data_IF_110931034467
#
_entry.id   IF_110931034467
#
_cell.length_a   1.000
_cell.length_b   1.000
_cell.length_c   1.000
_cell.angle_alpha   90.00
_cell.angle_beta   90.00
_cell.angle_gamma   90.00
#
_symmetry.space_group_name_H-M   'P 1'
#
loop_
_entity.id
_entity.type
_entity.pdbx_description
1 polymer ?
#
# COMPACT_ATOMS: atom_id res chain seq x y z
N UNK A 1 -13.10 -68.18 -22.27
CA UNK A 1 -14.09 -68.69 -23.82
C UNK A 1 -15.44 -68.67 -23.68
N UNK A 2 -16.21 -68.09 -24.24
CA UNK A 2 -17.71 -68.45 -24.64
C UNK A 2 -17.64 -69.65 -25.68
N UNK A 3 -17.67 -71.01 -24.95
CA UNK A 3 -17.50 -72.05 -25.49
C UNK A 3 -19.03 -72.87 -25.83
N UNK A 4 -19.13 -73.30 -26.98
CA UNK A 4 -20.31 -73.66 -27.57
C UNK A 4 -20.95 -75.28 -27.06
N UNK A 5 -19.80 -75.43 -26.01
CA UNK A 5 -20.05 -76.60 -25.80
C UNK A 5 -20.92 -76.64 -24.39
N UNK A 6 -22.39 -77.86 -23.94
CA UNK A 6 -23.16 -77.93 -23.08
C UNK A 6 -22.27 -78.64 -21.80
N UNK A 7 -22.38 -77.24 -20.69
CA UNK A 7 -22.11 -77.50 -19.86
C UNK A 7 -22.88 -78.05 -18.76
N UNK A 8 -23.05 -79.75 -17.93
CA UNK A 8 -23.89 -79.43 -17.07
C UNK A 8 -23.72 -79.06 -15.69
N UNK A 9 -24.43 -78.47 -15.24
CA UNK A 9 -24.03 -77.63 -13.77
C UNK A 9 -24.98 -78.45 -12.51
N UNK A 10 -24.37 -78.62 -11.74
CA UNK A 10 -24.92 -79.26 -10.42
C UNK A 10 -25.95 -78.78 -9.47
N UNK A 11 -25.71 -77.35 -9.73
CA UNK A 11 -26.66 -76.19 -8.91
C UNK A 11 -27.37 -75.31 -10.01
N UNK A 12 -28.30 -74.55 -9.46
CA UNK A 12 -29.94 -74.54 -9.32
C UNK A 12 -28.91 -72.59 -10.13
N UNK A 13 -27.75 -72.43 -9.99
CA UNK A 13 -27.57 -71.72 -10.64
C UNK A 13 -26.11 -71.48 -11.68
N UNK A 14 -25.84 -70.67 -12.09
CA UNK A 14 -24.74 -70.14 -12.81
C UNK A 14 -23.97 -68.78 -12.50
N UNK A 15 -22.95 -68.54 -12.58
CA UNK A 15 -22.00 -67.34 -12.10
C UNK A 15 -21.18 -67.18 -13.38
N UNK A 16 -21.84 -65.79 -13.49
CA UNK A 16 -21.25 -64.91 -15.22
C UNK A 16 -20.64 -63.61 -15.01
N UNK A 17 -19.78 -63.81 -13.39
CA UNK A 17 -19.42 -62.28 -13.34
C UNK A 17 -18.39 -61.75 -14.60
N UNK A 18 -17.58 -62.48 -15.24
CA UNK A 18 -16.31 -62.29 -15.91
C UNK A 18 -16.85 -62.21 -17.35
N UNK A 19 -18.11 -61.80 -18.01
CA UNK A 19 -18.36 -61.58 -19.10
C UNK A 19 -18.47 -59.78 -19.30
N UNK A 20 -17.26 -59.40 -20.44
CA UNK A 20 -17.08 -58.16 -21.29
C UNK A 20 -18.16 -57.31 -21.02
N UNK A 21 -18.24 -56.32 -22.14
CA UNK A 21 -19.30 -55.45 -22.36
C UNK A 21 -19.76 -56.18 -23.55
N UNK A 22 -21.28 -56.44 -23.81
CA UNK A 22 -21.70 -57.11 -25.20
C UNK A 22 -22.99 -57.47 -24.84
N UNK A 23 -23.59 -57.94 -25.87
CA UNK A 23 -25.03 -58.59 -26.26
C UNK A 23 -24.60 -60.44 -26.05
N UNK A 24 -25.18 -61.21 -25.27
CA UNK A 24 -24.95 -62.30 -24.95
C UNK A 24 -26.39 -63.11 -25.33
N UNK A 25 -26.65 -64.01 -25.76
CA UNK A 25 -27.47 -65.01 -25.42
C UNK A 25 -27.25 -66.30 -24.88
N UNK A 26 -28.36 -66.25 -23.84
CA UNK A 26 -28.11 -68.14 -22.61
C UNK A 26 -28.69 -69.16 -22.83
N UNK A 27 -28.29 -69.94 -23.68
CA UNK A 27 -29.45 -71.23 -23.98
C UNK A 27 -28.90 -72.19 -22.93
N UNK A 28 -30.40 -72.13 -22.10
CA UNK A 28 -30.55 -73.37 -21.17
C UNK A 28 -31.65 -74.26 -21.53
N UNK A 29 -31.35 -75.52 -20.84
CA UNK A 29 -32.18 -76.95 -21.03
C UNK A 29 -31.95 -77.34 -20.01
N UNK A 30 -33.67 -77.86 -19.14
CA UNK A 30 -33.98 -78.78 -18.46
C UNK A 30 -33.53 -80.42 -19.37
N UNK A 31 -33.32 -81.46 -17.95
CA UNK A 31 -33.98 -83.04 -18.38
C UNK A 31 -34.61 -83.30 -17.26
N UNK A 32 -35.80 -83.67 -17.26
CA UNK A 32 -36.46 -84.48 -15.97
C UNK A 32 -35.71 -86.04 -15.81
N UNK A 33 -35.39 -86.86 -14.64
CA UNK A 33 -34.89 -87.93 -14.38
C UNK A 33 -35.18 -89.28 -15.18
N UNK A 34 -34.32 -89.78 -15.87
CA UNK A 34 -34.62 -90.78 -16.73
C UNK A 34 -35.73 -89.85 -18.04
N UNK A 35 -35.42 -89.00 -18.50
CA UNK A 35 -36.14 -88.57 -20.14
C UNK A 35 -34.57 -88.08 -20.62
N UNK A 36 -35.61 -87.78 -21.98
CA UNK A 36 -34.68 -86.97 -22.66
C UNK A 36 -34.35 -85.19 -22.68
N UNK A 37 -33.04 -84.84 -22.94
CA UNK A 37 -32.99 -83.39 -22.79
C UNK A 37 -34.43 -82.29 -23.42
N UNK A 38 -35.28 -81.36 -22.99
CA UNK A 38 -35.76 -80.77 -23.59
C UNK A 38 -34.99 -79.78 -24.44
N UNK A 39 -36.08 -78.94 -25.20
CA UNK A 39 -36.17 -77.77 -26.47
C UNK A 39 -35.10 -76.80 -25.44
N UNK A 40 -33.80 -76.26 -26.02
CA UNK A 40 -33.06 -75.30 -25.28
C UNK A 40 -33.90 -73.68 -25.24
N UNK A 41 -34.40 -73.23 -23.96
CA UNK A 41 -35.08 -71.74 -23.83
C UNK A 41 -34.08 -71.09 -23.76
N UNK A 42 -33.87 -69.95 -24.45
CA UNK A 42 -32.78 -68.84 -24.82
C UNK A 42 -33.38 -67.37 -24.49
N UNK A 43 -32.30 -66.84 -23.50
CA UNK A 43 -32.41 -65.69 -22.58
C UNK A 43 -31.20 -64.53 -23.43
N UNK A 44 -32.02 -63.44 -24.22
CA UNK A 44 -31.11 -62.30 -24.46
C UNK A 44 -30.72 -61.40 -23.14
N UNK A 45 -29.59 -61.01 -23.07
CA UNK A 45 -29.40 -59.88 -22.15
C UNK A 45 -27.89 -58.98 -22.48
N UNK A 46 -28.22 -58.20 -22.03
CA UNK A 46 -26.69 -57.11 -22.66
C UNK A 46 -25.96 -56.41 -21.45
N UNK A 47 -24.64 -56.49 -21.62
CA UNK A 47 -23.99 -56.48 -20.75
C UNK A 47 -23.29 -54.68 -20.73
N UNK A 48 -24.15 -53.86 -20.10
CA UNK A 48 -23.71 -52.42 -20.38
C UNK A 48 -22.34 -51.93 -19.79
N UNK A 49 -21.18 -51.48 -20.45
CA UNK A 49 -20.49 -50.16 -20.16
C UNK A 49 -20.32 -50.21 -18.62
N UNK A 50 -19.23 -50.26 -18.36
CA UNK A 50 -19.17 -49.46 -16.67
C UNK A 50 -18.75 -47.87 -16.96
N UNK A 51 -19.45 -47.32 -15.92
CA UNK A 51 -19.76 -45.71 -16.45
C UNK A 51 -18.32 -45.23 -16.35
N UNK A 52 -17.20 -45.85 -15.91
CA UNK A 52 -15.86 -45.31 -16.26
C UNK A 52 -15.02 -45.35 -17.56
N UNK A 53 -15.88 -46.10 -17.78
CA UNK A 53 -15.46 -46.52 -19.46
C UNK A 53 -15.60 -45.69 -20.62
N UNK A 54 -16.93 -44.94 -20.44
CA UNK A 54 -17.76 -43.90 -21.04
C UNK A 54 -16.68 -42.73 -21.15
N UNK A 55 -16.72 -42.45 -22.83
CA UNK A 55 -15.66 -41.06 -23.12
C UNK A 55 -16.38 -39.90 -22.13
N UNK A 56 -17.34 -39.78 -22.04
CA UNK A 56 -18.51 -38.24 -21.26
C UNK A 56 -18.27 -38.39 -19.67
N UNK A 57 -17.55 -39.69 -19.12
CA UNK A 57 -17.50 -39.43 -17.49
C UNK A 57 -15.71 -38.61 -17.75
N UNK A 58 -15.14 -39.09 -18.39
CA UNK A 58 -13.99 -39.02 -18.82
C UNK A 58 -13.37 -37.20 -19.04
N UNK A 59 -14.48 -37.11 -19.82
CA UNK A 59 -14.37 -35.08 -20.25
C UNK A 59 -14.95 -34.92 -19.27
N UNK A 60 -16.18 -35.14 -18.43
CA UNK A 60 -16.68 -34.25 -17.70
C UNK A 60 -15.77 -34.24 -16.32
N UNK A 61 -14.41 -35.02 -16.14
CA UNK A 61 -13.71 -34.91 -14.80
C UNK A 61 -12.83 -33.90 -15.19
N UNK A 62 -12.55 -33.98 -16.00
CA UNK A 62 -11.38 -32.96 -16.89
C UNK A 62 -11.64 -31.97 -17.08
N UNK A 63 -13.44 -31.29 -17.35
CA UNK A 63 -14.30 -30.40 -17.60
C UNK A 63 -14.14 -29.55 -16.19
N UNK A 64 -14.10 -30.19 -14.89
CA UNK A 64 -14.23 -29.76 -13.71
C UNK A 64 -12.98 -29.23 -13.40
N UNK A 65 -11.94 -30.34 -13.72
CA UNK A 65 -10.60 -29.66 -13.12
C UNK A 65 -10.06 -28.25 -13.91
N UNK A 66 -10.41 -28.23 -15.15
CA UNK A 66 -10.42 -27.68 -15.89
C UNK A 66 -11.10 -25.89 -15.08
N UNK A 67 -12.42 -26.30 -15.00
CA UNK A 67 -13.09 -25.20 -14.32
C UNK A 67 -12.58 -24.78 -12.95
N UNK A 68 -12.15 -25.60 -11.85
CA UNK A 68 -11.31 -25.02 -11.05
C UNK A 68 -10.34 -24.15 -10.80
N UNK A 69 -9.29 -24.46 -11.97
CA UNK A 69 -8.21 -23.65 -12.26
C UNK A 69 -8.64 -22.71 -12.72
N UNK A 70 -9.78 -22.22 -13.45
CA UNK A 70 -10.17 -21.07 -14.37
C UNK A 70 -10.75 -20.35 -12.97
N UNK A 71 -11.84 -20.62 -12.17
CA UNK A 71 -12.64 -20.07 -11.25
C UNK A 71 -11.65 -20.16 -10.12
N UNK A 72 -10.18 -20.69 -9.78
CA UNK A 72 -9.22 -20.44 -8.88
C UNK A 72 -8.43 -18.99 -9.37
N UNK A 73 -7.98 -19.06 -10.55
CA UNK A 73 -7.03 -17.84 -11.28
C UNK A 73 -7.82 -16.72 -11.19
N UNK A 74 -9.16 -17.15 -11.29
CA UNK A 74 -10.16 -15.71 -11.13
C UNK A 74 -10.35 -14.84 -10.20
N UNK A 75 -10.33 -15.78 -9.10
CA UNK A 75 -10.85 -15.44 -7.59
C UNK A 75 -8.96 -14.69 -6.70
N UNK A 76 -8.18 -15.51 -7.79
CA UNK A 76 -6.64 -14.83 -7.09
C UNK A 76 -6.71 -13.77 -7.95
N UNK A 77 -6.84 -13.19 -9.39
CA UNK A 77 -6.27 -12.15 -10.03
C UNK A 77 -7.69 -11.24 -8.99
N UNK A 78 -8.50 -11.13 -8.84
CA UNK A 78 -9.49 -10.33 -7.99
C UNK A 78 -9.21 -9.80 -6.64
N UNK A 79 -8.74 -10.59 -6.07
CA UNK A 79 -8.03 -10.65 -4.84
C UNK A 79 -6.67 -9.51 -5.12
N UNK A 80 -6.02 -9.95 -6.38
CA UNK A 80 -4.56 -9.06 -6.08
C UNK A 80 -5.10 -7.58 -6.80
N UNK A 81 -6.13 -7.10 -7.53
CA UNK A 81 -6.57 -6.26 -7.60
C UNK A 81 -7.15 -5.14 -6.48
N UNK A 82 -7.64 -6.00 -5.62
CA UNK A 82 -7.86 -5.09 -4.60
C UNK A 82 -7.02 -4.80 -3.57
N UNK A 83 -6.14 -5.42 -3.91
CA UNK A 83 -4.74 -5.44 -2.85
C UNK A 83 -4.03 -3.81 -3.44
N UNK A 84 -4.19 -4.24 -4.22
CA UNK A 84 -3.22 -2.54 -5.38
C UNK A 84 -4.26 -1.79 -5.33
N UNK A 85 -5.42 -1.75 -5.46
CA UNK A 85 -6.07 -0.97 -4.99
C UNK A 85 -6.01 0.21 -3.52
N UNK A 86 -5.78 -0.63 -2.53
CA UNK A 86 -5.26 -0.59 -1.04
C UNK A 86 -4.30 0.10 -1.14
N UNK A 87 -2.76 -0.77 -1.67
CA UNK A 87 -1.83 0.27 -1.87
C UNK A 87 -1.77 1.44 -2.19
N UNK A 88 -2.82 1.36 -3.34
CA UNK A 88 -2.48 2.76 -4.00
C UNK A 88 -3.30 3.71 -3.30
N UNK A 89 -4.41 3.73 -2.67
CA UNK A 89 -5.04 4.56 -1.30
C UNK A 89 -4.33 4.94 -0.28
N UNK A 90 -3.48 4.32 0.26
CA UNK A 90 -2.50 4.27 1.33
C UNK A 90 -1.36 5.01 0.73
N UNK A 91 -0.63 5.09 -0.51
CA UNK A 91 0.35 6.09 -0.84
C UNK A 91 0.11 7.13 -1.17
N UNK A 92 -1.58 7.48 -1.70
CA UNK A 92 -2.23 8.65 -2.03
C UNK A 92 -1.73 9.62 -0.60
N UNK A 93 -2.33 8.79 0.40
CA UNK A 93 -2.38 9.39 1.42
C UNK A 93 -1.25 9.65 2.53
N UNK A 94 -0.19 9.00 2.01
CA UNK A 94 1.64 9.51 2.35
C UNK A 94 1.82 10.13 1.59
N UNK A 95 1.66 10.74 0.41
CA UNK A 95 1.85 11.51 -0.38
C UNK A 95 1.30 13.11 0.13
N UNK A 96 -0.14 12.56 0.17
CA UNK A 96 -1.01 13.63 0.60
C UNK A 96 -0.30 14.37 1.71
N UNK A 97 0.16 13.38 3.34
CA UNK A 97 0.46 13.82 4.25
C UNK A 97 2.03 14.87 4.32
N UNK A 98 2.78 13.77 3.16
CA UNK A 98 3.77 14.37 3.21
C UNK A 98 4.17 15.64 2.63
N UNK A 99 3.40 15.90 1.54
CA UNK A 99 3.38 17.81 1.16
C UNK A 99 2.42 18.29 1.88
N UNK A 100 1.04 17.79 3.15
CA UNK A 100 1.06 19.02 3.92
C UNK A 100 2.28 18.90 4.83
N UNK A 101 2.96 17.99 5.11
CA UNK A 101 4.46 17.87 6.14
C UNK A 101 5.05 18.95 5.53
N UNK A 102 5.46 19.11 4.13
CA UNK A 102 5.82 20.17 3.68
C UNK A 102 5.66 21.17 3.35
N UNK A 103 4.42 21.41 3.12
CA UNK A 103 3.99 22.50 3.52
C UNK A 103 3.77 23.28 4.89
N UNK A 104 3.81 22.26 5.36
CA UNK A 104 4.26 22.92 7.18
C UNK A 104 4.98 23.63 7.28
N UNK A 105 6.30 22.98 7.09
CA UNK A 105 8.06 23.84 7.21
C UNK A 105 8.30 24.94 6.51
N UNK A 106 6.80 25.49 5.81
CA UNK A 106 6.84 26.53 4.83
C UNK A 106 5.56 27.52 5.94
N UNK A 107 5.90 28.57 6.58
CA UNK A 107 4.57 29.26 7.04
C UNK A 107 3.87 29.96 5.94
N UNK A 108 2.80 29.77 5.66
CA UNK A 108 2.47 30.49 4.08
C UNK A 108 2.36 31.65 4.38
N UNK A 109 2.06 32.48 5.40
CA UNK A 109 2.18 33.57 6.26
C UNK A 109 3.17 34.05 5.92
N UNK A 110 4.52 33.15 6.22
CA UNK A 110 5.58 34.14 5.69
C UNK A 110 6.21 34.38 5.04
N UNK A 111 6.14 33.13 3.86
CA UNK A 111 5.91 33.22 2.18
C UNK A 111 5.12 34.54 1.80
N UNK A 112 3.77 34.89 1.93
CA UNK A 112 3.29 36.14 1.36
C UNK A 112 3.79 37.18 1.96
N UNK A 113 3.77 37.51 3.22
CA UNK A 113 4.63 38.51 3.96
C UNK A 113 5.77 38.88 3.51
N UNK A 114 6.88 37.98 2.74
CA UNK A 114 7.76 38.13 2.65
C UNK A 114 8.06 38.56 0.74
N UNK A 115 6.81 38.26 0.47
CA UNK A 115 6.19 38.89 -0.79
C UNK A 115 6.58 40.14 -0.76
N UNK A 116 5.35 40.43 0.02
CA UNK A 116 5.23 42.06 0.26
C UNK A 116 6.40 42.72 0.73
N UNK A 117 7.46 41.98 1.90
CA UNK A 117 8.69 43.28 1.84
C UNK A 117 9.27 43.20 0.52
N UNK A 118 9.47 42.27 -0.74
CA UNK A 118 10.62 42.19 -2.06
C UNK A 118 9.70 43.61 -2.71
N UNK A 119 8.04 43.34 -2.93
CA UNK A 119 7.20 44.25 -3.49
C UNK A 119 7.94 46.02 -3.02
N UNK A 120 7.64 46.10 -1.38
CA UNK A 120 8.31 46.66 -0.94
C UNK A 120 9.42 47.61 -1.15
N UNK A 121 10.44 46.90 -1.18
CA UNK A 121 11.63 47.35 -1.74
C UNK A 121 12.04 47.67 -3.25
N UNK A 122 10.95 47.05 -4.08
CA UNK A 122 11.17 47.38 -4.91
C UNK A 122 10.65 48.71 -5.38
N UNK A 123 9.71 49.15 -4.41
CA UNK A 123 8.38 50.07 -4.85
C UNK A 123 9.37 51.07 -4.47
N UNK A 124 10.15 51.27 -3.76
CA UNK A 124 11.20 51.74 -2.71
C UNK A 124 12.56 52.17 -3.56
N UNK A 125 12.62 52.05 -4.77
CA UNK A 125 13.78 51.35 -5.60
C UNK A 125 15.12 50.89 -5.65
N UNK A 126 14.93 50.26 -4.10
CA UNK A 126 16.16 49.02 -3.45
C UNK A 126 16.08 47.95 -3.83
N UNK A 127 16.66 47.86 -5.21
CA UNK A 127 15.93 46.80 -5.90
C UNK A 127 17.75 45.59 -5.75
N UNK A 128 18.65 46.23 -5.15
CA UNK A 128 19.72 45.43 -4.60
C UNK A 128 19.42 44.44 -3.37
N UNK A 129 18.47 45.19 -2.50
CA UNK A 129 17.82 44.46 -1.41
C UNK A 129 17.35 43.64 -1.49
N UNK A 130 16.63 43.67 -2.75
CA UNK A 130 15.33 43.04 -2.99
C UNK A 130 16.03 41.83 -3.97
N UNK A 131 16.76 41.59 -4.45
CA UNK A 131 17.83 40.62 -4.81
C UNK A 131 18.09 39.82 -4.03
N UNK A 132 18.92 40.35 -2.92
CA UNK A 132 19.69 39.48 -1.71
C UNK A 132 18.37 38.92 -1.10
N UNK A 133 17.64 39.56 -0.68
CA UNK A 133 15.95 39.40 0.01
C UNK A 133 15.42 37.88 -0.57
N UNK A 134 15.42 37.55 -1.92
CA UNK A 134 15.16 36.84 -3.20
C UNK A 134 15.84 35.95 -2.79
N UNK A 135 17.50 36.14 -2.68
CA UNK A 135 18.20 35.34 -2.93
C UNK A 135 18.33 34.76 -1.29
N UNK A 136 18.70 35.03 -0.21
CA UNK A 136 18.39 34.53 0.86
C UNK A 136 17.02 33.86 1.01
N UNK A 137 16.14 34.15 0.88
CA UNK A 137 14.67 33.23 0.69
C UNK A 137 14.68 32.33 -0.03
N UNK A 138 14.91 31.83 -1.33
CA UNK A 138 15.45 30.99 -1.82
C UNK A 138 16.15 30.22 -1.47
N UNK A 139 17.23 30.26 -0.83
CA UNK A 139 18.29 29.56 -0.08
C UNK A 139 17.44 28.71 1.17
N UNK A 140 16.45 29.61 2.15
CA UNK A 140 15.90 29.11 2.93
C UNK A 140 15.13 28.20 2.75
N UNK A 141 14.40 28.36 1.63
CA UNK A 141 13.32 27.31 0.83
C UNK A 141 13.81 26.11 0.72
N UNK A 142 15.15 26.21 -0.18
CA UNK A 142 15.49 25.00 -0.90
C UNK A 142 16.49 24.09 0.36
N UNK A 143 16.66 24.75 1.68
CA UNK A 143 17.70 24.21 2.88
C UNK A 143 15.83 23.15 3.47
N UNK A 144 14.72 23.48 3.51
CA UNK A 144 13.55 23.26 3.89
C UNK A 144 12.87 22.09 3.10
N UNK A 145 13.17 22.24 1.94
CA UNK A 145 12.92 21.17 1.07
C UNK A 145 13.83 19.84 1.30
N UNK A 146 15.19 19.63 1.20
CA UNK A 146 16.34 19.46 1.52
C UNK A 146 16.69 18.69 2.40
N UNK A 147 15.63 19.14 3.74
CA UNK A 147 16.05 18.26 5.21
C UNK A 147 14.38 17.95 5.19
N UNK A 148 13.23 17.89 4.67
CA UNK A 148 12.11 17.70 4.42
C UNK A 148 12.05 15.77 4.11
N UNK A 149 13.17 15.13 3.78
CA UNK A 149 13.72 14.21 3.23
C UNK A 149 13.93 13.28 4.60
N UNK A 150 15.11 13.96 5.44
CA UNK A 150 15.75 13.71 6.25
C UNK A 150 14.99 13.32 7.30
N UNK A 151 15.11 11.90 8.56
CA UNK A 151 14.16 12.14 9.59
C UNK A 151 15.25 12.37 10.71
N UNK A 152 16.42 13.49 10.66
CA UNK A 152 17.41 13.64 11.44
C UNK A 152 18.09 14.92 10.67
N UNK A 153 17.63 15.83 11.60
CA UNK A 153 18.86 17.07 10.94
C UNK A 153 20.23 17.43 12.24
N UNK A 154 20.89 17.78 11.54
CA UNK A 154 22.26 17.92 12.82
C UNK A 154 21.74 19.74 13.31
N UNK A 155 22.18 19.75 14.75
CA UNK A 155 21.95 21.05 15.26
C UNK A 155 22.60 22.26 15.08
N UNK A 156 23.49 21.80 14.22
CA UNK A 156 24.43 23.52 13.62
C UNK A 156 23.67 23.49 12.14
N UNK A 157 23.35 22.36 11.58
CA UNK A 157 22.01 23.07 10.15
C UNK A 157 20.86 23.45 10.86
N UNK A 158 20.42 23.20 12.24
CA UNK A 158 18.94 24.13 12.08
C UNK A 158 19.39 25.32 12.55
N UNK A 159 20.40 25.60 13.23
CA UNK A 159 21.18 26.57 14.12
C UNK A 159 21.54 27.72 11.96
N UNK A 160 22.32 27.29 11.58
CA UNK A 160 22.31 28.08 10.23
C UNK A 160 20.99 28.52 9.57
N UNK A 161 19.85 27.51 9.83
CA UNK A 161 18.53 27.69 8.93
C UNK A 161 17.86 28.50 9.82
N UNK A 162 18.04 28.78 11.42
CA UNK A 162 17.93 29.62 12.36
C UNK A 162 18.15 31.02 12.32
N UNK A 163 19.69 30.87 11.72
CA UNK A 163 20.14 32.69 11.67
C UNK A 163 19.62 33.12 10.05
N UNK A 164 19.30 32.15 9.20
CA UNK A 164 19.03 33.00 7.95
C UNK A 164 17.65 32.99 8.04
N UNK A 165 16.67 32.71 8.69
CA UNK A 165 15.25 33.27 8.89
C UNK A 165 15.34 34.32 9.89
N UNK A 166 15.99 34.45 10.69
CA UNK A 166 16.21 35.80 11.44
C UNK A 166 16.70 36.92 11.12
N UNK A 167 17.72 36.45 9.75
CA UNK A 167 18.40 37.77 8.82
C UNK A 167 17.07 37.96 7.88
N UNK A 168 16.08 37.52 7.56
CA UNK A 168 14.97 37.90 6.42
C UNK A 168 13.93 38.18 7.23
N UNK A 169 13.41 38.09 8.40
CA UNK A 169 13.22 38.91 9.16
C UNK A 169 13.92 39.72 9.45
N UNK A 170 14.69 40.55 9.73
CA UNK A 170 15.48 41.47 10.37
C UNK A 170 15.73 42.53 9.09
N UNK A 171 15.92 41.82 7.85
CA UNK A 171 15.96 42.96 6.30
C UNK A 171 13.98 43.68 6.14
N UNK A 172 12.84 42.36 6.66
CA UNK A 172 11.59 42.86 6.86
C UNK A 172 11.04 44.04 7.41
N UNK A 173 11.67 44.22 8.73
CA UNK A 173 11.70 44.94 9.63
C UNK A 173 12.59 46.74 9.98
N UNK A 174 13.53 46.66 8.66
CA UNK A 174 14.50 47.24 8.23
C UNK A 174 15.44 47.52 9.76
N UNK A 175 16.10 46.42 10.00
CA UNK A 175 16.70 46.33 11.12
C UNK A 175 16.29 46.83 12.83
N UNK A 176 14.86 46.90 12.85
CA UNK A 176 14.44 47.57 14.26
C UNK A 176 14.77 46.78 14.96
N UNK A 177 15.12 45.28 15.20
CA UNK A 177 15.62 43.99 15.98
C UNK A 177 16.70 43.57 16.23
N UNK A 178 17.31 43.46 16.84
CA UNK A 178 18.60 42.65 16.81
C UNK A 178 18.82 40.87 17.62
N UNK A 179 19.65 39.70 17.38
CA UNK A 179 19.06 38.45 17.77
C UNK A 179 20.53 37.92 17.74
N UNK A 180 20.54 36.91 19.02
CA UNK A 180 21.82 36.52 19.09
C UNK A 180 21.41 35.00 19.58
N UNK A 181 22.26 34.04 19.02
CA UNK A 181 21.86 32.71 18.70
C UNK A 181 23.48 31.75 20.05
N UNK A 182 22.46 31.71 21.29
CA UNK A 182 23.29 30.64 22.45
C UNK A 182 22.96 29.47 21.76
N UNK A 183 23.68 28.32 21.87
CA UNK A 183 23.59 26.74 21.93
C UNK A 183 24.27 26.36 23.30
N UNK A 184 23.47 25.38 24.15
CA UNK A 184 24.32 25.20 25.11
C UNK A 184 25.05 24.87 25.60
N UNK A 185 26.26 24.44 26.77
CA UNK A 185 27.34 23.86 27.06
C UNK A 185 27.56 22.85 26.11
N UNK A 186 28.50 22.73 25.13
CA UNK A 186 28.83 21.33 24.24
C UNK A 186 29.16 22.01 22.80
N UNK A 187 27.98 22.33 22.45
CA UNK A 187 27.88 23.30 21.01
C UNK A 187 28.58 24.26 20.96
N UNK A 188 29.87 24.57 20.26
CA UNK A 188 30.47 25.73 19.12
C UNK A 188 30.29 26.04 18.18
N UNK A 189 28.93 26.92 18.64
CA UNK A 189 28.26 28.19 17.33
C UNK A 189 28.08 28.93 17.70
N UNK A 190 28.16 30.43 17.92
CA UNK A 190 28.26 31.86 18.45
C UNK A 190 28.40 32.65 16.91
N UNK A 191 26.82 33.05 16.32
CA UNK A 191 26.97 33.80 15.40
C UNK A 191 26.57 35.72 15.75
N UNK A 192 27.78 36.42 16.43
CA UNK A 192 27.64 37.71 16.34
C UNK A 192 26.74 38.72 15.43
N UNK A 193 25.95 39.56 15.90
CA UNK A 193 25.98 40.25 14.61
C UNK A 193 25.71 42.04 15.42
N UNK A 194 27.35 42.55 15.75
CA UNK A 194 27.44 43.93 16.27
C UNK A 194 27.02 44.07 17.65
N UNK A 195 27.73 44.73 17.81
CA UNK A 195 27.84 44.89 19.83
C UNK A 195 27.45 46.51 20.13
N UNK A 196 26.23 46.99 19.37
CA UNK A 196 26.26 48.17 20.20
C UNK A 196 24.59 48.29 20.40
N UNK A 197 24.21 47.08 21.44
CA UNK A 197 22.92 47.05 21.84
C UNK A 197 23.16 47.12 23.45
N UNK A 198 22.76 48.34 24.21
CA UNK A 198 22.51 48.23 25.93
C UNK A 198 21.46 47.40 26.65
N UNK A 199 21.30 46.07 26.89
CA UNK A 199 20.84 45.60 27.05
C UNK A 199 20.30 45.61 28.40
N UNK A 200 20.76 46.56 29.19
CA UNK A 200 20.23 47.17 30.57
C UNK A 200 19.09 48.39 30.31
N UNK A 201 19.06 48.67 28.77
CA UNK A 201 17.39 49.52 28.24
C UNK A 201 16.25 48.46 28.40
N UNK A 202 16.46 47.14 28.29
CA UNK A 202 15.07 46.25 27.97
C UNK A 202 14.76 45.87 28.91
N UNK A 203 15.82 45.07 30.29
CA UNK A 203 15.44 44.87 31.27
C UNK A 203 14.77 45.84 32.11
N UNK A 204 14.98 47.53 32.02
CA UNK A 204 14.36 48.25 32.64
C UNK A 204 12.69 48.38 32.45
N UNK A 205 12.58 48.54 30.85
CA UNK A 205 11.95 48.75 30.48
C UNK A 205 10.32 47.33 31.17
N UNK A 206 10.95 46.14 31.03
CA UNK A 206 10.20 45.36 31.43
C UNK A 206 9.93 45.20 33.09
N UNK A 207 10.95 45.73 33.69
CA UNK A 207 10.76 45.82 35.25
C UNK A 207 10.13 47.26 35.50
N UNK A 208 9.88 48.37 34.93
CA UNK A 208 8.93 49.21 35.21
C UNK A 208 7.38 48.73 34.73
N UNK A 209 7.11 48.30 33.29
CA UNK A 209 6.05 47.45 33.34
C UNK A 209 5.26 46.67 33.84
N UNK A 210 6.00 45.49 34.87
CA UNK A 210 5.88 45.08 35.73
C UNK A 210 5.00 45.55 37.13
N UNK A 211 6.01 46.78 38.18
CA UNK A 211 5.73 47.45 38.81
C UNK A 211 4.69 48.43 38.58
N UNK A 212 4.15 49.08 37.43
CA UNK A 212 3.16 49.61 37.41
C UNK A 212 1.70 48.99 36.54
N UNK A 213 1.68 47.70 36.37
CA UNK A 213 0.88 46.86 36.09
C UNK A 213 0.25 46.13 37.38
N UNK A 214 1.08 46.23 38.91
CA UNK A 214 0.36 45.96 39.81
C UNK A 214 0.26 47.10 40.81
N UNK A 215 0.31 48.40 40.33
CA UNK A 215 0.05 49.52 41.06
C UNK A 215 -1.69 50.00 40.46
N UNK A 216 -1.81 49.18 39.57
CA UNK A 216 -3.27 49.71 38.66
C UNK A 216 -4.41 48.31 38.66
N UNK A 217 -3.71 47.73 40.09
CA UNK A 217 -4.85 46.59 40.02
C UNK A 217 -5.10 46.74 41.65
N UNK A 218 -5.43 47.69 42.38
CA UNK A 218 -5.74 48.56 43.42
C UNK A 218 -6.70 49.73 43.43
#
# INVERSE_FOLDING_TARGET
MLDDEWIEIPDDYINLTSLGKGDYSLAIRGKVINSSWGSPSIVNFTVLPHLTETFIFRASIIGLLIFGIIFGAAKRIKHNENRDKEKIIINNQVNDLKHKALSSMMNPHFIFNSLNSVQYLINIDRKREANDYISLMAKLIRMNLESASESYIRLDEEIKRLDLYLKIEKLRFSDKFSYDITAGPGCKYRINHDPEYDHTAVCRKFHLARHNAVRKGR
#
